data_IF_507581786169
#
_entry.id   IF_507581786169
#
_cell.length_a   1.000
_cell.length_b   1.000
_cell.length_c   1.000
_cell.angle_alpha   90.00
_cell.angle_beta   90.00
_cell.angle_gamma   90.00
#
_symmetry.space_group_name_H-M   'P 1'
#
loop_
_entity.id
_entity.type
_entity.pdbx_description
1 polymer ?
#
# COMPACT_ATOMS: atom_id res chain seq x y z
N UNK A 1 -16.89 -27.62 -14.75
CA UNK A 1 -15.86 -26.77 -14.49
C UNK A 1 -16.02 -25.32 -14.13
N UNK A 2 -15.26 -24.98 -12.74
CA UNK A 2 -15.74 -23.74 -12.13
C UNK A 2 -14.39 -23.01 -11.98
N UNK A 3 -14.13 -22.38 -13.18
CA UNK A 3 -12.63 -21.80 -13.22
C UNK A 3 -12.92 -20.70 -12.32
N UNK A 4 -12.21 -20.64 -11.31
CA UNK A 4 -11.57 -19.05 -10.57
C UNK A 4 -12.48 -19.09 -8.89
N UNK A 5 -13.80 -19.56 -8.97
CA UNK A 5 -14.54 -19.50 -8.15
C UNK A 5 -14.56 -17.57 -7.96
N UNK A 6 -14.37 -16.69 -8.99
CA UNK A 6 -15.10 -15.10 -8.93
C UNK A 6 -16.53 -15.15 -9.01
N UNK A 7 -16.83 -14.34 -8.43
CA UNK A 7 -18.71 -14.05 -8.37
C UNK A 7 -18.57 -13.43 -10.27
N UNK A 8 -19.63 -13.51 -10.60
CA UNK A 8 -19.91 -13.74 -11.75
C UNK A 8 -19.41 -11.42 -12.39
N UNK A 9 -19.77 -11.00 -11.26
CA UNK A 9 -19.40 -9.28 -11.44
C UNK A 9 -18.34 -9.09 -11.82
N UNK A 10 -17.72 -9.95 -10.65
CA UNK A 10 -15.75 -9.51 -10.78
C UNK A 10 -14.94 -9.90 -11.78
N UNK A 11 -15.87 -11.62 -12.07
CA UNK A 11 -15.24 -12.10 -13.54
C UNK A 11 -15.80 -11.00 -14.70
N UNK A 12 -16.50 -10.19 -14.72
CA UNK A 12 -17.25 -9.13 -15.72
C UNK A 12 -16.09 -7.67 -15.57
N UNK A 13 -15.89 -7.48 -14.12
CA UNK A 13 -15.22 -6.89 -13.71
C UNK A 13 -13.82 -6.65 -14.42
N UNK A 14 -13.24 -7.96 -14.49
CA UNK A 14 -11.87 -8.53 -14.45
C UNK A 14 -11.31 -8.08 -15.84
N UNK A 15 -12.37 -8.79 -17.15
CA UNK A 15 -12.40 -8.61 -18.27
C UNK A 15 -12.44 -7.09 -18.74
N UNK A 16 -13.19 -6.21 -18.63
CA UNK A 16 -13.35 -5.24 -18.56
C UNK A 16 -12.11 -4.12 -18.46
N UNK A 17 -11.57 -4.52 -17.50
CA UNK A 17 -10.03 -4.10 -17.08
C UNK A 17 -8.73 -4.39 -18.03
N UNK A 18 -9.00 -5.78 -18.05
CA UNK A 18 -8.49 -5.96 -19.45
C UNK A 18 -7.87 -5.35 -20.75
N UNK A 19 -9.54 -5.14 -21.09
CA UNK A 19 -9.77 -4.42 -22.21
C UNK A 19 -9.75 -2.47 -21.82
N UNK A 20 -8.97 -2.08 -20.72
CA UNK A 20 -9.26 -0.88 -20.22
C UNK A 20 -10.60 -0.27 -20.68
N UNK A 21 -11.34 -0.85 -20.01
CA UNK A 21 -12.96 -0.56 -19.93
C UNK A 21 -13.27 -0.16 -18.26
N UNK A 22 -14.13 0.30 -18.01
CA UNK A 22 -15.37 0.89 -17.01
C UNK A 22 -16.32 0.00 -17.09
N UNK A 23 -17.04 -0.86 -15.99
CA UNK A 23 -18.39 -1.57 -15.89
C UNK A 23 -19.10 -0.79 -15.14
N UNK A 24 -20.00 0.07 -16.09
CA UNK A 24 -21.02 0.82 -15.69
C UNK A 24 -21.67 0.12 -14.09
N UNK A 25 -22.16 0.86 -13.53
CA UNK A 25 -22.72 0.43 -12.13
C UNK A 25 -24.04 0.84 -11.89
N UNK A 26 -25.22 -0.01 -12.10
CA UNK A 26 -26.55 0.60 -11.51
C UNK A 26 -26.89 1.43 -10.60
N UNK A 27 -26.25 1.52 -9.65
CA UNK A 27 -26.30 1.83 -8.17
C UNK A 27 -25.13 3.21 -7.82
N UNK A 28 -25.41 4.12 -7.94
CA UNK A 28 -24.67 5.00 -7.08
C UNK A 28 -24.23 4.94 -5.70
N UNK A 29 -23.49 3.98 -5.66
CA UNK A 29 -23.00 3.61 -4.67
C UNK A 29 -22.73 4.41 -3.73
N UNK A 30 -23.18 5.24 -2.31
CA UNK A 30 -22.96 5.76 -1.58
C UNK A 30 -21.06 6.38 -0.98
N UNK A 31 -20.99 4.79 -0.97
CA UNK A 31 -19.34 4.15 -0.56
C UNK A 31 -18.21 4.74 -1.44
N UNK A 32 -18.81 4.75 -2.94
CA UNK A 32 -17.72 4.72 -4.21
C UNK A 32 -16.79 6.03 -4.15
N UNK A 33 -16.95 7.25 -3.46
CA UNK A 33 -16.02 8.04 -3.22
C UNK A 33 -15.22 7.72 -2.09
N UNK A 34 -15.89 7.28 -1.12
CA UNK A 34 -14.49 7.02 0.00
C UNK A 34 -14.00 5.52 -0.01
N UNK A 35 -14.19 5.07 -0.97
CA UNK A 35 -13.41 3.68 -1.28
C UNK A 35 -12.29 4.27 -2.36
N UNK A 36 -12.54 5.04 -2.94
CA UNK A 36 -11.39 6.00 -4.03
C UNK A 36 -10.57 6.79 -3.41
N UNK A 37 -11.12 7.38 -2.16
CA UNK A 37 -9.83 8.28 -1.39
C UNK A 37 -9.50 7.47 -0.65
N UNK A 38 -9.78 6.30 -0.45
CA UNK A 38 -9.03 4.99 0.43
C UNK A 38 -7.78 4.41 -0.38
N UNK A 39 -8.04 4.12 -1.58
CA UNK A 39 -7.16 3.80 -2.84
C UNK A 39 -6.09 4.88 -3.11
N UNK A 40 -6.29 6.10 -3.07
CA UNK A 40 -5.62 7.17 -3.27
C UNK A 40 -4.51 7.43 -2.36
N UNK A 41 -4.88 7.27 -0.69
CA UNK A 41 -3.89 7.45 0.07
C UNK A 41 -3.04 6.19 0.04
N UNK A 42 -3.72 4.61 -0.13
CA UNK A 42 -2.86 3.62 0.05
C UNK A 42 -1.71 3.87 -1.15
N UNK A 43 -1.99 4.31 -2.46
CA UNK A 43 -1.54 4.02 -3.53
C UNK A 43 0.00 5.51 -3.32
N UNK A 44 -0.38 6.53 -2.56
CA UNK A 44 0.61 7.74 -2.45
C UNK A 44 1.30 6.72 -1.24
N UNK A 45 0.72 5.84 -0.30
CA UNK A 45 1.99 5.29 0.45
C UNK A 45 2.79 4.35 -0.49
N UNK A 46 2.03 3.70 -1.12
CA UNK A 46 3.06 2.83 -1.73
C UNK A 46 4.34 3.72 -2.55
N UNK A 47 3.51 4.54 -3.08
CA UNK A 47 5.35 5.30 -3.68
C UNK A 47 6.07 6.08 -2.76
N UNK A 48 5.65 6.77 -1.35
CA UNK A 48 6.45 7.09 -0.17
C UNK A 48 7.44 6.02 -0.12
N UNK A 49 6.94 4.54 0.51
CA UNK A 49 7.85 3.59 0.77
C UNK A 49 8.88 3.01 -0.19
N UNK A 50 8.26 3.00 -1.76
CA UNK A 50 9.28 2.80 -2.77
C UNK A 50 10.84 3.82 -2.31
N UNK A 51 10.12 5.19 -2.53
CA UNK A 51 11.07 6.44 -2.83
C UNK A 51 11.63 6.17 -1.57
N UNK A 52 11.41 5.64 -0.36
CA UNK A 52 12.40 5.40 1.07
C UNK A 52 13.04 4.28 0.95
N UNK A 53 12.80 3.24 0.27
CA UNK A 53 13.95 2.01 0.26
C UNK A 53 14.68 2.80 -0.99
N UNK A 54 14.68 3.07 -1.96
CA UNK A 54 15.38 4.29 -3.03
C UNK A 54 16.62 5.33 -2.52
N UNK A 55 16.34 5.81 -1.28
CA UNK A 55 16.39 7.05 -1.73
C UNK A 55 17.41 7.50 0.21
N UNK A 56 16.08 6.79 1.15
CA UNK A 56 16.42 7.21 2.38
C UNK A 56 17.32 6.96 3.27
N UNK A 57 18.23 7.73 3.94
CA UNK A 57 19.78 7.36 4.47
C UNK A 57 19.26 6.25 5.56
N UNK A 58 18.34 5.75 6.26
CA UNK A 58 18.21 5.01 6.85
C UNK A 58 17.68 3.31 6.05
N UNK A 59 17.89 3.39 4.73
CA UNK A 59 17.39 2.07 4.08
C UNK A 59 18.55 1.03 3.55
N UNK A 60 19.72 1.03 3.87
CA UNK A 60 20.63 0.55 4.15
C UNK A 60 20.47 -1.00 4.86
N UNK A 61 20.11 -1.46 5.78
CA UNK A 61 19.41 -2.81 6.42
C UNK A 61 18.66 -3.27 5.33
N UNK A 62 17.54 -2.86 5.03
CA UNK A 62 16.83 -3.47 4.62
C UNK A 62 17.29 -3.55 2.53
N UNK A 63 18.35 -2.95 2.34
CA UNK A 63 18.63 -3.51 1.17
C UNK A 63 19.68 -3.97 1.58
N UNK A 64 20.72 -4.55 2.24
CA UNK A 64 21.75 -5.65 2.52
C UNK A 64 20.79 -7.03 3.02
N UNK A 65 19.22 -6.92 3.67
CA UNK A 65 18.94 -8.09 3.66
C UNK A 65 17.83 -8.30 2.56
N UNK A 66 17.75 -7.51 1.61
CA UNK A 66 17.41 -8.13 0.02
C UNK A 66 18.24 -8.45 -0.84
N UNK A 67 19.50 -8.09 -0.74
CA UNK A 67 20.79 -8.78 -1.35
C UNK A 67 21.03 -9.60 -0.84
N UNK A 68 21.09 -10.07 0.00
CA UNK A 68 20.93 -11.04 0.92
C UNK A 68 20.25 -12.22 0.53
N UNK A 69 18.83 -12.07 0.29
CA UNK A 69 18.01 -13.07 -0.12
C UNK A 69 18.22 -13.36 -1.86
N UNK A 70 19.19 -12.36 -2.69
CA UNK A 70 19.20 -12.77 -4.56
C UNK A 70 18.23 -11.78 -4.41
N UNK A 71 17.34 -10.90 -3.82
CA UNK A 71 16.72 -9.70 -4.51
C UNK A 71 17.37 -8.65 -5.31
N UNK A 72 17.34 -8.72 -6.43
CA UNK A 72 17.95 -7.41 -6.96
C UNK A 72 17.15 -5.69 -6.88
N UNK A 73 17.65 -4.93 -7.28
CA UNK A 73 16.79 -3.85 -7.25
C UNK A 73 15.97 -4.11 -8.46
N UNK A 74 16.29 -4.25 -9.52
CA UNK A 74 15.23 -4.93 -10.79
C UNK A 74 13.95 -5.52 -10.33
N UNK A 75 14.08 -5.97 -9.10
CA UNK A 75 13.06 -7.22 -8.59
C UNK A 75 12.28 -6.53 -7.67
N UNK A 76 12.91 -6.16 -7.03
CA UNK A 76 12.31 -4.77 -5.67
C UNK A 76 11.49 -3.69 -6.45
N UNK A 77 11.89 -3.20 -7.84
CA UNK A 77 10.94 -2.61 -8.21
C UNK A 77 9.81 -2.92 -9.26
N UNK A 78 10.15 -4.03 -9.96
CA UNK A 78 9.27 -4.70 -10.14
C UNK A 78 7.86 -4.90 -9.61
N UNK A 79 8.21 -5.85 -8.14
CA UNK A 79 6.91 -6.09 -7.20
C UNK A 79 6.41 -4.83 -6.83
N UNK A 80 7.68 -3.47 -6.56
CA UNK A 80 6.89 -2.41 -5.62
C UNK A 80 7.25 -2.03 -4.14
N UNK A 81 8.47 -3.29 -3.83
CA UNK A 81 8.90 -3.56 -2.59
C UNK A 81 9.21 -2.26 -2.34
N UNK A 82 8.90 -1.56 -0.38
CA UNK A 82 8.92 -0.24 -0.45
C UNK A 82 9.80 -0.29 1.25
N UNK A 83 10.21 0.36 1.86
CA UNK A 83 10.76 0.51 2.79
C UNK A 83 9.99 1.14 3.95
N UNK A 84 9.56 0.87 5.08
CA UNK A 84 9.05 2.06 5.97
C UNK A 84 10.13 2.16 7.05
N UNK A 85 10.52 3.23 7.07
CA UNK A 85 11.74 3.86 7.80
C UNK A 85 11.56 3.83 9.50
N UNK A 86 12.47 4.05 10.14
CA UNK A 86 12.43 4.21 11.69
C UNK A 86 11.47 5.97 11.98
N UNK A 87 10.69 5.92 13.44
CA UNK A 87 9.99 6.64 13.57
C UNK A 87 8.61 6.37 13.41
N UNK A 88 8.34 7.41 14.22
CA UNK A 88 6.43 7.36 14.08
C UNK A 88 5.16 8.30 13.32
N UNK A 89 6.53 9.09 12.62
CA UNK A 89 5.89 10.54 11.47
C UNK A 89 5.98 10.04 10.05
N UNK A 90 6.49 8.95 9.57
CA UNK A 90 7.52 8.93 7.92
C UNK A 90 6.38 9.36 7.41
N UNK A 91 4.56 8.71 7.23
CA UNK A 91 3.84 8.71 6.49
C UNK A 91 2.88 10.38 6.32
N UNK A 92 2.98 10.69 7.92
CA UNK A 92 2.74 12.23 8.39
C UNK A 92 3.41 13.34 7.27
N UNK A 93 4.82 12.91 7.29
CA UNK A 93 5.75 13.89 6.74
C UNK A 93 5.47 14.28 5.70
N UNK A 94 5.42 12.74 4.92
CA UNK A 94 5.02 12.69 2.81
C UNK A 94 3.77 12.61 2.45
N UNK A 95 2.44 12.39 3.14
CA UNK A 95 1.52 12.53 3.25
C UNK A 95 0.74 14.28 3.54
N UNK A 96 0.87 14.40 4.56
CA UNK A 96 0.35 15.66 5.07
C UNK A 96 -0.17 15.32 6.66
N UNK A 97 -0.68 16.02 7.19
CA UNK A 97 -1.22 16.00 9.04
C UNK A 97 -2.54 16.83 8.92
N UNK A 98 -3.11 17.05 7.58
CA UNK A 98 -4.95 17.86 7.74
C UNK A 98 -6.01 16.64 8.23
N UNK A 99 -6.67 17.21 8.79
CA UNK A 99 -7.80 15.93 9.36
C UNK A 99 -8.31 14.85 8.10
N UNK A 100 -8.68 15.24 6.61
CA UNK A 100 -8.97 13.89 6.35
C UNK A 100 -7.74 12.99 5.42
N UNK A 101 -6.47 13.56 5.52
CA UNK A 101 -5.61 12.56 5.28
C UNK A 101 -5.10 11.60 6.65
N UNK A 102 -5.05 12.17 7.72
CA UNK A 102 -5.13 11.57 9.16
C UNK A 102 -6.08 10.72 9.17
N UNK A 103 -7.81 10.63 8.91
CA UNK A 103 -8.77 9.86 8.81
C UNK A 103 -8.92 9.13 8.06
N UNK A 104 -8.24 8.96 6.55
CA UNK A 104 -7.53 8.00 5.45
C UNK A 104 -6.30 6.76 6.08
N UNK A 105 -5.78 7.50 6.57
CA UNK A 105 -4.16 7.08 7.20
C UNK A 105 -4.70 5.78 8.51
N UNK A 106 -5.77 6.05 9.06
CA UNK A 106 -6.21 5.58 10.09
C UNK A 106 -6.86 4.31 9.65
N UNK A 107 -8.12 4.59 8.66
CA UNK A 107 -8.92 3.76 8.28
C UNK A 107 -8.21 2.64 7.22
N UNK A 108 -7.39 3.39 6.25
CA UNK A 108 -6.40 2.27 5.33
C UNK A 108 -5.71 1.15 6.43
N UNK A 109 -5.52 1.30 7.78
CA UNK A 109 -4.79 0.87 8.67
C UNK A 109 -2.94 0.91 8.81
N UNK A 110 -2.72 2.38 8.11
CA UNK A 110 -1.28 2.33 7.63
C UNK A 110 -0.92 3.59 9.14
N UNK A 111 -1.70 3.63 9.73
CA UNK A 111 -1.62 4.46 11.15
C UNK A 111 -2.20 3.47 12.23
N UNK A 112 -2.03 3.69 13.56
CA UNK A 112 -2.65 3.40 14.83
C UNK A 112 -2.37 4.06 16.01
N UNK A 113 -3.95 4.20 16.58
CA UNK A 113 -3.90 5.20 17.46
C UNK A 113 -3.05 4.76 19.21
N UNK A 114 -2.73 4.70 20.03
CA UNK A 114 -2.13 3.98 21.16
C UNK A 114 -3.25 4.41 22.20
N UNK A 115 -3.09 3.48 23.72
CA UNK A 115 -4.07 4.23 24.65
C UNK A 115 -4.31 5.50 24.82
N UNK A 116 -3.29 6.64 25.13
CA UNK A 116 -3.32 7.44 24.99
C UNK A 116 -3.95 8.76 23.39
N UNK A 117 -4.15 7.99 23.01
CA UNK A 117 -5.07 8.82 21.57
C UNK A 117 -4.04 9.46 20.48
N UNK A 118 -2.57 9.00 21.20
CA UNK A 118 -1.80 9.47 19.83
C UNK A 118 -1.89 8.71 19.05
N UNK A 119 -2.07 9.00 17.28
CA UNK A 119 -1.87 8.13 16.07
C UNK A 119 -0.39 8.71 15.58
N UNK A 120 0.04 7.54 15.15
CA UNK A 120 1.29 6.96 14.58
C UNK A 120 0.89 6.19 13.77
N UNK A 121 2.60 5.70 12.87
CA UNK A 121 2.43 5.24 11.71
C UNK A 121 2.76 3.71 12.30
N UNK A 122 2.11 2.55 11.64
CA UNK A 122 1.77 1.37 12.24
C UNK A 122 3.31 0.07 11.93
N UNK A 123 3.52 0.77 10.66
CA UNK A 123 4.93 0.38 9.87
C UNK A 123 6.01 1.05 10.29
N UNK A 124 6.95 0.39 10.76
CA UNK A 124 8.48 1.34 11.28
C UNK A 124 9.68 0.19 11.27
N UNK A 125 10.68 0.31 10.50
CA UNK A 125 12.23 -0.04 10.33
C UNK A 125 11.76 -1.16 9.66
N UNK A 126 10.57 -1.85 8.56
CA UNK A 126 10.34 -2.44 7.86
C UNK A 126 10.47 -2.52 6.97
N UNK A 127 10.49 -3.70 5.93
CA UNK A 127 10.52 -4.14 4.62
C UNK A 127 9.03 -3.95 4.26
N UNK A 128 8.13 -3.62 3.22
CA UNK A 128 6.66 -2.89 2.82
C UNK A 128 7.00 -4.39 1.46
N UNK A 129 5.57 -4.85 1.65
CA UNK A 129 5.46 -5.75 0.42
C UNK A 129 3.92 -5.73 0.14
N UNK A 130 3.82 -4.62 -0.57
CA UNK A 130 2.50 -3.94 -1.38
C UNK A 130 1.33 -5.38 -1.79
N UNK A 131 0.14 -5.90 -1.10
CA UNK A 131 -1.01 -6.11 -1.55
C UNK A 131 -1.76 -5.64 -2.54
N UNK A 132 -1.55 -6.25 -3.79
CA UNK A 132 -2.61 -5.72 -4.81
C UNK A 132 -3.64 -6.23 -5.18
N UNK A 133 -4.84 -6.16 -5.43
CA UNK A 133 -6.04 -6.30 -6.30
C UNK A 133 -5.85 -6.66 -7.44
N UNK A 134 -6.50 -7.18 -7.85
CA UNK A 134 -6.83 -7.94 -9.21
C UNK A 134 -6.57 -7.20 -10.24
N UNK A 135 -6.86 -5.70 -10.33
CA UNK A 135 -6.75 -4.81 -11.33
C UNK A 135 -5.32 -3.64 -11.06
N UNK A 136 -4.27 -4.50 -10.12
CA UNK A 136 -2.95 -3.84 -9.40
C UNK A 136 -2.82 -2.91 -8.52
N UNK A 137 -4.16 -2.16 -8.04
CA UNK A 137 -3.87 -1.33 -6.98
C UNK A 137 -3.58 -2.01 -5.97
N UNK A 138 -2.73 -0.89 -4.77
CA UNK A 138 -2.36 -1.31 -3.48
C UNK A 138 -3.50 -1.35 -2.85
N UNK A 139 -3.72 -2.30 -1.67
CA UNK A 139 -5.48 -2.70 -0.90
C UNK A 139 -4.78 -2.57 0.50
N UNK A 140 -3.43 -3.35 0.20
CA UNK A 140 -2.64 -3.16 2.35
C UNK A 140 -1.20 -3.43 1.61
N UNK A 141 -0.22 -3.32 2.72
CA UNK A 141 0.88 -4.07 2.93
C UNK A 141 1.30 -4.59 4.14
N UNK A 142 1.98 -5.83 3.96
CA UNK A 142 2.50 -6.63 4.53
C UNK A 142 4.23 -6.09 4.57
N UNK A 143 4.30 -6.98 6.04
CA UNK A 143 5.70 -5.74 6.79
C UNK A 143 6.79 -7.14 7.47
N UNK A 144 8.01 -7.34 7.06
CA UNK A 144 9.10 -8.02 6.85
C UNK A 144 10.44 -7.20 7.84
N UNK A 145 10.50 -7.69 9.67
CA UNK A 145 11.71 -6.66 9.99
C UNK A 145 12.88 -7.58 8.95
N UNK A 146 13.65 -6.50 8.45
CA UNK A 146 15.52 -7.12 7.84
C UNK A 146 16.50 -7.63 9.15
N UNK A 147 15.83 -9.06 9.78
CA UNK A 147 17.28 -9.56 10.26
C UNK A 147 18.67 -8.74 9.55
N UNK A 148 19.66 -8.53 10.05
CA UNK A 148 21.35 -9.17 9.73
C UNK A 148 21.54 -10.46 9.87
#
# INVERSE_FOLDING_TARGET
MEYDKVDFVSAIENLASLAGLEVPTEAADPEAGHRKALYAVLEQADQAFRRALKAHPDRQRAVDYLKGRGLTGTIAHRFGLGYAPGGWRFLFDQLGVDAPTKKQLLESGLTVVNHQGREYARFRGRLLFPIRHIRGRTIAFGGRFPDA
#
